data_IF_012571999093
#
_entry.id   IF_012571999093
#
_cell.length_a   1.000
_cell.length_b   1.000
_cell.length_c   1.000
_cell.angle_alpha   90.00
_cell.angle_beta   90.00
_cell.angle_gamma   90.00
#
_symmetry.space_group_name_H-M   'P 1'
#
loop_
_entity.id
_entity.type
_entity.pdbx_description
1 polymer ?
#
# COMPACT_ATOMS: atom_id res chain seq x y z
N UNK A 1 -2.16 6.00 -15.75
CA UNK A 1 -1.72 4.44 -15.54
C UNK A 1 -2.11 4.27 -13.83
N UNK A 2 -3.26 3.09 -13.90
CA UNK A 2 -3.82 3.36 -12.85
C UNK A 2 -2.90 2.33 -11.71
N UNK A 3 -2.55 2.25 -11.19
CA UNK A 3 -1.83 1.41 -9.60
C UNK A 3 -2.67 2.12 -8.52
N UNK A 4 -2.88 0.44 -7.88
CA UNK A 4 -3.49 0.72 -6.90
C UNK A 4 -2.91 0.93 -5.52
N UNK A 5 -3.23 2.06 -4.31
CA UNK A 5 -2.66 2.41 -3.42
C UNK A 5 -3.39 1.60 -2.37
N UNK A 6 -2.76 0.92 -1.28
CA UNK A 6 -3.17 0.19 -0.49
C UNK A 6 -2.72 0.60 1.28
N UNK A 7 -3.30 1.56 2.22
CA UNK A 7 -2.81 2.18 3.44
C UNK A 7 -3.11 1.04 4.22
N UNK A 8 -2.09 0.57 4.95
CA UNK A 8 -1.98 0.29 6.67
C UNK A 8 -2.33 1.27 7.36
N UNK A 9 -3.37 0.87 8.52
CA UNK A 9 -3.14 1.86 9.85
C UNK A 9 -2.86 0.63 10.83
N UNK A 10 -1.87 1.20 11.05
CA UNK A 10 -1.07 0.57 12.31
C UNK A 10 -1.93 1.14 13.75
N UNK A 11 -1.33 0.20 14.75
CA UNK A 11 -1.59 0.83 16.57
C UNK A 11 -0.13 1.80 16.45
N UNK A 12 -0.58 2.77 17.25
CA UNK A 12 -0.16 3.66 18.14
C UNK A 12 1.39 2.94 18.25
N UNK A 13 2.34 3.31 17.75
CA UNK A 13 3.70 2.36 18.80
C UNK A 13 4.35 1.50 17.83
N UNK A 14 3.67 0.76 16.48
CA UNK A 14 4.55 -0.12 15.77
C UNK A 14 4.69 0.87 14.32
N UNK A 15 6.14 0.31 14.46
CA UNK A 15 6.51 0.79 12.76
C UNK A 15 6.65 -0.46 12.05
N UNK A 16 7.36 0.23 10.68
CA UNK A 16 7.01 -0.80 9.36
C UNK A 16 7.74 -1.97 9.49
N UNK A 17 8.85 -2.30 10.43
CA UNK A 17 9.69 -3.66 10.83
C UNK A 17 8.94 -4.19 11.85
N UNK A 18 7.60 -3.94 12.34
CA UNK A 18 6.69 -5.02 13.25
C UNK A 18 5.85 -5.26 12.19
N UNK A 19 5.29 -5.02 11.16
CA UNK A 19 4.18 -5.70 10.11
C UNK A 19 4.60 -7.05 9.67
N UNK A 20 4.34 -7.96 9.91
CA UNK A 20 4.38 -9.35 9.62
C UNK A 20 4.27 -9.38 8.20
N UNK A 21 5.49 -10.36 7.65
CA UNK A 21 5.72 -10.40 6.58
C UNK A 21 4.64 -10.97 5.56
N UNK A 22 3.68 -11.98 5.92
CA UNK A 22 2.39 -12.92 5.75
C UNK A 22 1.53 -11.28 5.49
N UNK A 23 1.38 -10.37 6.31
CA UNK A 23 0.20 -9.23 6.30
C UNK A 23 1.12 -8.35 4.76
N UNK A 24 2.62 -8.56 4.78
CA UNK A 24 2.91 -7.39 3.49
C UNK A 24 2.47 -8.07 2.31
N UNK A 25 2.39 -9.77 2.45
CA UNK A 25 2.24 -10.68 0.81
C UNK A 25 0.65 -10.43 1.03
N UNK A 26 -0.11 -10.79 1.82
CA UNK A 26 -1.79 -10.47 1.62
C UNK A 26 -1.95 -8.55 1.19
N UNK A 27 -1.59 -7.89 1.19
CA UNK A 27 -1.54 -6.63 0.71
C UNK A 27 -0.77 -6.28 -0.65
N UNK A 28 0.64 -6.88 -1.05
CA UNK A 28 0.93 -6.27 -2.45
C UNK A 28 0.49 -7.55 -3.14
N UNK A 29 -0.14 -8.72 -2.68
CA UNK A 29 -1.51 -9.57 -3.29
C UNK A 29 -2.71 -8.26 -4.08
N UNK A 30 -2.92 -7.54 -3.12
CA UNK A 30 -4.48 -6.91 -3.34
C UNK A 30 -3.64 -6.04 -3.48
N UNK A 31 -2.72 -4.99 -3.92
CA UNK A 31 -2.39 -4.00 -4.79
C UNK A 31 -2.42 -4.70 -6.21
N UNK A 32 -1.53 -5.85 -6.48
CA UNK A 32 -1.65 -6.34 -7.95
C UNK A 32 -2.91 -6.53 -8.62
N UNK A 33 -3.67 -7.02 -7.77
CA UNK A 33 -4.80 -8.01 -7.99
C UNK A 33 -5.45 -6.19 -8.65
N UNK A 34 -5.89 -5.15 -7.87
CA UNK A 34 -6.35 -4.09 -8.26
C UNK A 34 -5.48 -3.27 -9.35
N UNK A 35 -4.50 -3.56 -9.55
CA UNK A 35 -3.80 -2.90 -11.01
C UNK A 35 -4.59 -3.49 -12.21
N UNK A 36 -4.95 -2.50 -12.85
CA UNK A 36 -4.90 -2.48 -14.07
C UNK A 36 -3.58 -3.40 -15.16
N UNK A 37 -2.59 -2.86 -14.68
CA UNK A 37 -1.29 -3.18 -15.29
C UNK A 37 -0.59 -4.31 -14.78
N UNK A 38 -0.45 -4.31 -13.61
CA UNK A 38 0.60 -4.66 -12.46
C UNK A 38 -0.55 -6.22 -12.65
N UNK A 39 -2.05 -6.45 -12.52
CA UNK A 39 -2.45 -7.79 -12.94
C UNK A 39 -1.79 -8.87 -13.97
N UNK A 40 -1.52 -7.85 -15.16
CA UNK A 40 -0.81 -8.36 -16.19
C UNK A 40 0.81 -8.95 -16.22
N UNK A 41 1.50 -8.50 -15.46
CA UNK A 41 2.66 -9.07 -15.31
C UNK A 41 3.14 -9.99 -14.07
N UNK A 42 3.87 -10.74 -14.09
CA UNK A 42 4.23 -12.11 -13.14
C UNK A 42 5.30 -11.00 -12.44
N UNK A 43 6.14 -10.41 -12.83
CA UNK A 43 6.91 -9.90 -11.42
C UNK A 43 7.16 -8.65 -10.97
N UNK A 44 6.33 -8.04 -10.29
CA UNK A 44 5.76 -7.06 -9.73
C UNK A 44 6.27 -6.95 -8.44
N UNK A 45 7.01 -5.48 -8.21
CA UNK A 45 7.47 -4.64 -7.00
C UNK A 45 7.04 -3.37 -6.54
N UNK A 46 6.56 -3.91 -5.25
CA UNK A 46 5.71 -3.21 -4.17
C UNK A 46 6.69 -2.82 -3.32
N UNK A 47 6.49 -1.80 -3.34
CA UNK A 47 6.98 -0.33 -2.09
C UNK A 47 6.19 0.00 -1.25
N UNK A 48 6.69 0.20 0.23
CA UNK A 48 6.30 0.46 1.09
C UNK A 48 6.75 1.17 1.98
N UNK A 49 6.03 2.88 2.43
CA UNK A 49 6.57 3.57 2.73
C UNK A 49 6.08 4.27 4.41
N UNK A 50 6.34 4.63 5.05
CA UNK A 50 5.16 5.06 6.05
C UNK A 50 4.82 6.95 5.66
N UNK A 51 3.95 6.92 5.88
CA UNK A 51 3.20 8.35 5.09
C UNK A 51 4.14 9.78 5.32
N UNK A 52 4.76 9.61 6.07
CA UNK A 52 5.56 10.97 6.68
C UNK A 52 6.71 10.98 5.88
N UNK A 53 6.97 9.98 4.49
CA UNK A 53 8.19 10.20 3.95
C UNK A 53 8.00 10.99 2.66
N UNK A 54 6.22 10.73 2.35
CA UNK A 54 5.58 11.02 0.83
C UNK A 54 5.45 12.57 0.59
N UNK A 55 6.03 12.77 -0.21
CA UNK A 55 6.26 14.35 -0.64
C UNK A 55 5.36 14.64 -1.88
N UNK A 56 4.57 15.24 -1.75
CA UNK A 56 3.35 15.71 -2.62
C UNK A 56 3.37 16.94 -3.01
N UNK A 57 4.20 17.33 -3.97
CA UNK A 57 4.62 18.74 -4.99
C UNK A 57 3.08 19.21 -5.99
N UNK A 58 3.11 20.46 -5.80
CA UNK A 58 1.66 20.37 -6.57
C UNK A 58 1.90 20.29 -8.14
N UNK A 59 3.39 20.23 -8.73
CA UNK A 59 3.46 20.23 -10.09
C UNK A 59 3.60 18.74 -10.59
N UNK A 60 3.41 17.40 -9.60
CA UNK A 60 3.05 16.26 -9.95
C UNK A 60 1.74 16.28 -10.20
N UNK A 61 1.76 14.91 -11.30
CA UNK A 61 0.63 14.33 -11.92
C UNK A 61 -0.03 13.64 -11.23
N UNK A 62 -1.54 13.64 -11.26
CA UNK A 62 -2.19 12.99 -10.36
C UNK A 62 -2.19 11.30 -9.96
N UNK A 63 -1.64 11.09 -8.58
CA UNK A 63 -1.01 10.16 -8.57
C UNK A 63 0.23 9.53 -8.39
N UNK A 64 0.84 10.47 -8.84
CA UNK A 64 2.40 10.68 -8.09
C UNK A 64 2.95 11.08 -7.47
N UNK A 65 3.49 10.41 -6.55
CA UNK A 65 4.01 10.63 -5.41
C UNK A 65 5.61 10.64 -5.16
N UNK A 66 6.92 11.77 -4.94
CA UNK A 66 7.68 11.93 -4.48
C UNK A 66 7.98 11.30 -3.06
N UNK A 67 9.34 10.76 -2.90
CA UNK A 67 9.47 10.28 -1.63
C UNK A 67 10.95 11.92 -1.09
N UNK A 68 10.66 11.54 0.24
CA UNK A 68 11.53 12.95 1.04
C UNK A 68 12.87 11.65 1.30
N UNK A 69 12.87 10.67 1.43
CA UNK A 69 14.38 9.78 1.79
C UNK A 69 13.80 8.40 1.35
N UNK A 70 14.51 8.07 0.07
CA UNK A 70 14.73 7.09 -0.65
C UNK A 70 14.83 5.63 0.48
N UNK A 71 16.00 5.85 1.30
CA UNK A 71 16.58 5.05 2.28
C UNK A 71 15.12 4.59 2.88
N UNK A 72 14.15 4.96 3.37
CA UNK A 72 12.56 4.72 3.99
C UNK A 72 11.73 3.98 3.38
N UNK A 73 12.18 3.78 2.37
CA UNK A 73 11.08 2.85 1.34
C UNK A 73 11.63 1.80 1.28
N UNK A 74 10.95 0.81 1.40
CA UNK A 74 11.40 -0.75 1.22
C UNK A 74 10.32 -1.49 0.10
N UNK A 75 11.15 -2.52 -0.11
CA UNK A 75 10.08 -3.42 -1.63
C UNK A 75 9.86 -4.69 -0.95
N UNK A 76 9.21 -5.25 -1.75
CA UNK A 76 8.45 -6.41 -1.78
C UNK A 76 8.31 -6.93 -3.21
N UNK A 77 8.96 -8.06 -3.39
CA UNK A 77 8.50 -8.77 -4.71
C UNK A 77 7.97 -9.91 -4.87
N UNK A 78 6.85 -9.52 -5.74
CA UNK A 78 5.99 -10.68 -5.74
C UNK A 78 5.42 -11.04 -7.03
N UNK A 79 6.19 -12.55 -6.98
CA UNK A 79 6.66 -13.33 -8.54
C UNK A 79 4.85 -13.72 -9.28
N UNK A 80 4.08 -14.20 -8.16
CA UNK A 80 2.90 -14.61 -8.86
C UNK A 80 1.55 -14.09 -8.23
N UNK A 81 0.33 -13.67 -9.00
CA UNK A 81 -1.29 -13.58 -8.36
C UNK A 81 -1.39 -14.76 -7.48
N UNK A 82 -1.58 -15.00 -6.43
CA UNK A 82 -2.56 -15.93 -5.62
C UNK A 82 -3.85 -15.34 -5.57
N UNK A 83 -4.52 -16.00 -5.90
CA UNK A 83 -6.34 -15.45 -6.11
C UNK A 83 -6.85 -16.11 -4.79
N UNK A 84 -6.98 -16.62 -3.89
CA UNK A 84 -7.08 -17.73 -2.85
C UNK A 84 -7.19 -16.45 -1.85
N UNK A 85 -5.85 -15.85 -1.88
CA UNK A 85 -5.58 -14.74 -0.54
C UNK A 85 -6.60 -13.56 -0.62
N UNK A 86 -6.94 -12.96 -2.23
CA UNK A 86 -7.48 -12.15 -2.70
C UNK A 86 -8.87 -11.92 -2.48
N UNK A 87 -9.61 -13.52 -2.80
CA UNK A 87 -10.80 -13.45 -2.64
C UNK A 87 -11.39 -14.18 -1.14
N UNK A 88 -9.92 -14.30 -0.52
CA UNK A 88 -10.20 -14.10 2.02
C UNK A 88 -10.41 -13.29 2.13
N UNK A 89 -9.13 -11.87 1.41
CA UNK A 89 -9.22 -10.74 1.84
C UNK A 89 -10.51 -9.63 1.70
N UNK A 90 -11.23 -10.15 -0.05
CA UNK A 90 -12.19 -9.91 -0.19
C UNK A 90 -13.48 -9.65 0.54
N UNK A 91 -13.60 -11.24 1.22
CA UNK A 91 -14.49 -11.88 1.82
C UNK A 91 -14.65 -11.41 3.13
N UNK A 92 -13.27 -10.51 3.91
CA UNK A 92 -13.43 -10.44 5.14
C UNK A 92 -13.67 -8.84 4.63
N UNK A 93 -13.53 -8.17 3.66
CA UNK A 93 -13.80 -6.55 3.41
C UNK A 93 -15.03 -6.03 4.11
N UNK A 94 -15.02 -5.44 5.18
CA UNK A 94 -15.96 -4.86 5.89
C UNK A 94 -16.04 -3.34 5.41
N UNK A 95 -16.67 -2.99 4.68
CA UNK A 95 -17.23 -1.70 4.36
C UNK A 95 -17.59 -0.46 5.21
N UNK A 96 -16.55 -0.60 6.41
CA UNK A 96 -17.26 0.59 7.55
C UNK A 96 -17.18 2.20 6.87
N UNK A 97 -18.32 2.69 6.41
CA UNK A 97 -18.16 4.24 6.10
C UNK A 97 -17.63 5.14 7.22
N UNK A 98 -15.92 5.03 7.32
CA UNK A 98 -15.65 6.24 8.61
C UNK A 98 -15.69 7.71 8.27
N UNK A 99 -16.53 8.41 8.90
CA UNK A 99 -16.75 9.56 8.81
C UNK A 99 -14.99 10.12 8.77
N UNK A 100 -14.94 10.82 7.56
CA UNK A 100 -13.61 11.26 7.23
C UNK A 100 -12.92 12.29 7.50
N UNK A 101 -14.22 13.73 8.43
CA UNK A 101 -13.93 14.42 9.44
C UNK A 101 -13.33 14.34 10.36
N UNK A 102 -13.73 13.20 11.34
CA UNK A 102 -13.22 13.60 12.66
C UNK A 102 -12.34 12.54 13.30
N UNK A 103 -11.34 12.17 12.20
CA UNK A 103 -10.07 11.24 12.90
C UNK A 103 -8.62 12.02 12.86
N UNK A 104 -8.85 13.09 12.98
CA UNK A 104 -7.74 13.94 12.85
C UNK A 104 -6.37 14.01 13.86
N UNK A 105 -7.07 13.01 15.15
CA UNK A 105 -6.54 12.75 16.23
C UNK A 105 -4.87 11.66 16.05
N UNK A 106 -5.16 10.56 15.41
CA UNK A 106 -4.70 8.91 15.14
C UNK A 106 -4.12 8.57 14.29
N UNK A 107 -3.18 9.87 13.72
CA UNK A 107 -2.80 10.23 12.03
C UNK A 107 -0.92 9.58 12.27
N UNK A 108 -0.98 8.73 13.14
CA UNK A 108 0.98 8.74 13.77
C UNK A 108 1.51 7.88 12.79
N UNK A 109 0.61 6.18 12.45
CA UNK A 109 0.73 5.33 12.01
C UNK A 109 0.05 4.96 11.14
N UNK A 110 0.32 5.47 9.92
CA UNK A 110 -0.24 5.19 8.79
C UNK A 110 0.80 4.88 7.86
N UNK A 111 1.17 3.28 6.90
CA UNK A 111 2.15 2.74 6.43
C UNK A 111 1.13 3.10 5.05
N UNK A 112 1.73 3.62 3.75
CA UNK A 112 1.28 3.60 2.21
C UNK A 112 2.02 2.22 1.40
N UNK A 113 1.22 1.40 0.97
CA UNK A 113 2.24 0.35 -0.06
C UNK A 113 1.40 0.79 -1.28
N UNK A 114 2.42 1.11 -2.39
CA UNK A 114 2.25 1.37 -3.88
C UNK A 114 2.99 0.31 -4.39
N UNK A 115 2.63 -0.07 -5.63
CA UNK A 115 3.44 -0.70 -6.97
C UNK A 115 4.65 0.05 -7.43
N UNK A 116 5.72 -0.34 -7.76
CA UNK A 116 6.52 0.20 -8.46
C UNK A 116 6.72 -0.11 -9.59
N UNK A 117 6.89 0.47 -10.70
CA UNK A 117 6.55 -0.86 -12.20
C UNK A 117 5.61 -1.38 -12.38
N UNK A 118 4.85 -0.63 -13.77
CA UNK A 118 4.37 -1.20 -15.01
C UNK A 118 5.07 -0.06 -15.47
#
# INVERSE_FOLDING_TARGET
MSSAHVYLRLNKGQTIDDISEGLLEDCAQLVKANSIQGNKVNNVDVVYTPWYNLKKTASMDVGQVGFHNPKMVRTVRVEKRINEIVNRLNKTKVERKPDLRGCITNLASICEMKMIGV
#
